data_IF_327420507842
#
_entry.id   IF_327420507842
#
_cell.length_a   1.000
_cell.length_b   1.000
_cell.length_c   1.000
_cell.angle_alpha   90.00
_cell.angle_beta   90.00
_cell.angle_gamma   90.00
#
_symmetry.space_group_name_H-M   'P 1'
#
loop_
_entity.id
_entity.type
_entity.pdbx_description
1 polymer ?
#
# COMPACT_ATOMS: atom_id res chain seq x y z
N UNK A 1 13.59 20.11 -39.79
CA UNK A 1 12.28 18.84 -39.24
C UNK A 1 12.37 18.33 -38.29
N UNK A 2 11.10 18.20 -37.64
CA UNK A 2 11.43 17.37 -36.23
C UNK A 2 12.02 16.10 -36.18
N UNK A 3 12.47 15.50 -35.31
CA UNK A 3 12.89 13.97 -35.20
C UNK A 3 12.15 13.71 -33.73
N UNK A 4 12.09 12.13 -34.35
CA UNK A 4 11.29 11.11 -33.32
C UNK A 4 12.61 11.22 -31.99
N UNK A 5 12.37 10.88 -30.68
CA UNK A 5 13.18 11.35 -29.87
C UNK A 5 13.40 9.88 -29.43
N UNK A 6 12.51 8.86 -29.77
CA UNK A 6 13.14 7.56 -29.43
C UNK A 6 13.90 6.96 -31.00
N UNK A 7 13.87 6.95 -32.30
CA UNK A 7 14.72 6.35 -33.34
C UNK A 7 15.44 7.31 -33.97
N UNK A 8 15.24 8.43 -33.75
CA UNK A 8 16.21 9.65 -34.39
C UNK A 8 15.88 9.82 -35.78
N UNK A 9 14.74 9.35 -36.46
CA UNK A 9 14.10 9.48 -37.26
C UNK A 9 13.81 10.57 -37.73
N UNK A 10 13.97 11.14 -39.23
CA UNK A 10 12.95 12.82 -39.26
C UNK A 10 11.48 11.72 -39.13
N UNK A 11 10.39 13.11 -38.26
CA UNK A 11 8.73 13.04 -38.42
C UNK A 11 8.22 13.51 -39.76
N UNK A 12 7.36 13.24 -40.77
CA UNK A 12 7.12 13.38 -42.14
C UNK A 12 5.91 14.58 -41.60
N UNK A 13 5.97 15.80 -41.98
CA UNK A 13 5.20 16.82 -41.95
C UNK A 13 3.44 16.62 -41.72
N UNK A 14 3.00 14.93 -41.95
CA UNK A 14 1.65 14.39 -41.99
C UNK A 14 1.42 13.24 -41.49
N UNK A 15 2.59 13.23 -40.99
CA UNK A 15 2.82 11.65 -39.72
C UNK A 15 1.69 12.01 -38.48
N UNK A 16 0.94 11.36 -38.14
CA UNK A 16 0.79 11.35 -36.74
C UNK A 16 2.06 10.99 -35.57
N UNK A 17 1.66 11.74 -34.59
CA UNK A 17 2.72 11.71 -33.68
C UNK A 17 2.45 12.09 -32.46
N UNK A 18 2.96 11.53 -31.02
CA UNK A 18 2.44 11.81 -30.02
C UNK A 18 3.65 12.56 -29.36
N UNK A 19 2.88 13.81 -28.46
CA UNK A 19 3.80 14.16 -27.48
C UNK A 19 3.58 13.56 -26.04
N UNK A 20 4.75 13.68 -25.01
CA UNK A 20 4.35 13.09 -23.83
C UNK A 20 3.98 14.16 -22.48
N UNK A 21 2.52 13.90 -22.41
CA UNK A 21 2.23 15.45 -21.04
C UNK A 21 3.40 15.56 -20.22
N UNK A 22 3.68 14.61 -20.04
CA UNK A 22 5.19 15.22 -18.70
C UNK A 22 6.59 15.88 -18.99
N UNK A 23 6.85 15.35 -20.41
CA UNK A 23 8.43 16.00 -21.09
C UNK A 23 8.40 16.47 -22.42
N UNK A 24 7.34 16.80 -23.13
CA UNK A 24 7.29 16.88 -24.02
C UNK A 24 7.95 16.28 -25.51
N UNK A 25 8.41 15.41 -25.01
CA UNK A 25 8.95 14.59 -26.25
C UNK A 25 7.90 14.23 -26.81
N UNK A 26 8.57 14.06 -28.12
CA UNK A 26 7.94 13.89 -29.63
C UNK A 26 7.95 12.76 -29.99
N UNK A 27 7.01 11.72 -30.42
CA UNK A 27 7.88 10.46 -31.25
C UNK A 27 6.69 9.71 -32.00
N UNK A 28 6.98 9.44 -33.06
CA UNK A 28 6.19 8.46 -34.45
C UNK A 28 5.25 7.32 -33.37
N UNK A 29 3.54 7.72 -33.73
CA UNK A 29 2.50 7.24 -33.16
C UNK A 29 2.56 5.39 -33.98
N UNK A 30 3.42 5.31 -33.28
CA UNK A 30 3.89 3.62 -34.13
C UNK A 30 4.06 2.73 -33.15
N UNK A 31 3.92 1.33 -33.29
CA UNK A 31 4.11 0.41 -32.17
C UNK A 31 5.73 0.47 -31.61
N UNK A 32 6.50 0.93 -32.52
CA UNK A 32 8.14 0.70 -32.31
C UNK A 32 8.60 1.82 -31.31
N UNK A 33 7.68 2.86 -31.78
CA UNK A 33 8.36 4.32 -31.38
C UNK A 33 7.47 4.65 -29.71
N UNK A 34 6.56 3.83 -29.54
CA UNK A 34 5.65 4.04 -28.30
C UNK A 34 5.59 2.61 -27.31
N UNK A 35 5.92 1.54 -27.75
CA UNK A 35 5.67 0.24 -27.03
C UNK A 35 4.32 0.03 -27.08
N UNK A 36 3.33 0.58 -27.80
CA UNK A 36 2.01 0.63 -27.45
C UNK A 36 1.40 -0.31 -28.50
N UNK A 37 0.80 -1.40 -28.28
CA UNK A 37 -0.17 -1.98 -29.37
C UNK A 37 -1.08 -1.31 -30.13
N UNK A 38 -2.01 -1.75 -31.36
CA UNK A 38 -2.61 -1.15 -32.25
C UNK A 38 -3.62 -0.65 -31.52
N UNK A 39 -4.53 -1.78 -31.21
CA UNK A 39 -5.87 -1.21 -29.76
C UNK A 39 -5.41 0.10 -29.08
N UNK A 40 -4.39 -0.08 -28.29
CA UNK A 40 -4.21 1.22 -27.43
C UNK A 40 -3.76 2.36 -28.19
N UNK A 41 -2.89 2.58 -29.05
CA UNK A 41 -2.92 3.52 -30.05
C UNK A 41 -4.12 3.74 -31.33
N UNK A 42 -4.83 3.13 -30.98
CA UNK A 42 -6.75 3.48 -31.92
C UNK A 42 -7.43 4.40 -30.83
N UNK A 43 -6.94 3.73 -29.03
CA UNK A 43 -7.90 4.30 -28.56
C UNK A 43 -7.33 5.78 -28.06
N UNK A 44 -6.01 5.95 -27.96
CA UNK A 44 -5.10 6.89 -27.67
C UNK A 44 -5.67 8.13 -28.64
N UNK A 45 -5.92 7.67 -30.63
CA UNK A 45 -6.35 8.41 -31.19
C UNK A 45 -7.81 8.98 -31.50
N UNK A 46 -8.54 7.81 -30.74
CA UNK A 46 -10.10 8.54 -30.56
C UNK A 46 -10.40 8.77 -29.86
N UNK A 47 -9.88 8.85 -28.62
CA UNK A 47 -10.76 9.51 -27.04
C UNK A 47 -9.90 10.49 -26.73
N UNK A 48 -10.50 11.55 -26.65
CA UNK A 48 -9.52 13.04 -26.75
C UNK A 48 -9.09 13.10 -25.16
N UNK A 49 -9.92 12.21 -23.73
CA UNK A 49 -9.35 12.55 -22.37
C UNK A 49 -8.29 11.43 -22.54
N UNK A 50 -8.10 10.72 -23.37
CA UNK A 50 -6.73 10.27 -23.12
C UNK A 50 -5.40 10.83 -23.39
N UNK A 51 -4.53 10.63 -22.37
CA UNK A 51 -3.32 11.56 -22.62
C UNK A 51 -1.89 10.23 -22.78
N UNK A 52 -0.92 10.79 -23.31
CA UNK A 52 0.20 9.81 -23.72
C UNK A 52 1.45 10.44 -22.62
N UNK A 53 2.35 9.28 -21.82
CA UNK A 53 2.83 9.91 -20.94
C UNK A 53 4.34 8.56 -21.37
N UNK A 54 5.33 8.90 -21.46
CA UNK A 54 6.46 8.33 -22.05
C UNK A 54 7.18 7.02 -21.34
N UNK A 55 7.41 6.25 -21.27
CA UNK A 55 7.83 5.12 -20.57
C UNK A 55 9.33 5.97 -19.38
N UNK A 56 9.83 6.73 -20.23
CA UNK A 56 10.58 7.30 -18.72
C UNK A 56 10.28 7.85 -17.36
N UNK A 57 9.34 8.83 -18.48
CA UNK A 57 8.33 9.75 -17.20
C UNK A 57 7.25 8.43 -16.80
N UNK A 58 7.18 7.63 -17.17
CA UNK A 58 5.95 6.58 -16.71
C UNK A 58 6.44 6.08 -15.27
N UNK A 59 8.21 5.64 -15.50
CA UNK A 59 8.64 4.99 -14.91
C UNK A 59 9.33 5.62 -13.68
N UNK A 60 9.12 6.72 -13.57
CA UNK A 60 9.50 7.92 -12.75
C UNK A 60 8.41 8.45 -11.99
N UNK A 61 7.22 8.36 -12.45
CA UNK A 61 5.80 8.38 -11.66
C UNK A 61 5.43 7.25 -10.85
N UNK A 62 5.48 6.97 -9.38
CA UNK A 62 4.54 6.36 -8.51
C UNK A 62 3.21 5.81 -8.98
N UNK A 63 2.97 5.35 -10.37
CA UNK A 63 1.80 5.04 -10.22
C UNK A 63 1.04 4.11 -9.57
N UNK A 64 0.03 4.30 -9.05
CA UNK A 64 -0.86 2.70 -8.39
C UNK A 64 -1.89 2.67 -9.84
N UNK A 65 -1.58 1.41 -9.95
CA UNK A 65 -2.72 0.91 -10.74
C UNK A 65 -4.38 1.10 -10.47
N UNK A 66 -5.06 1.51 -11.36
CA UNK A 66 -6.24 1.80 -11.04
C UNK A 66 -7.42 0.89 -11.11
N UNK A 67 -6.87 -0.33 -11.58
CA UNK A 67 -7.51 -1.34 -11.65
C UNK A 67 -7.18 -2.54 -10.32
N UNK A 68 -8.06 -3.01 -9.70
CA UNK A 68 -7.63 -3.78 -8.14
C UNK A 68 -9.18 -4.74 -8.35
N UNK A 69 -8.46 -5.97 -8.30
CA UNK A 69 -9.54 -7.02 -7.98
C UNK A 69 -9.68 -7.26 -6.45
N UNK A 70 -11.01 -7.15 -6.06
CA UNK A 70 -11.47 -7.71 -5.40
C UNK A 70 -11.68 -8.82 -4.96
N UNK A 71 -10.64 -9.25 -3.78
CA UNK A 71 -10.79 -10.79 -2.78
C UNK A 71 -12.09 -11.35 -2.42
N UNK A 72 -12.84 -12.27 -3.18
CA UNK A 72 -14.00 -13.03 -2.61
C UNK A 72 -13.57 -13.14 -1.18
N UNK A 73 -13.71 -12.48 -0.10
CA UNK A 73 -14.12 -12.72 1.43
C UNK A 73 -14.82 -14.43 1.14
N UNK A 74 -14.40 -15.23 2.01
CA UNK A 74 -15.09 -16.60 2.24
C UNK A 74 -15.49 -16.09 3.69
N UNK A 75 -16.93 -16.09 3.95
CA UNK A 75 -17.70 -15.37 5.00
C UNK A 75 -16.88 -16.20 6.31
N UNK A 76 -16.70 -15.75 7.14
CA UNK A 76 -16.20 -16.05 8.62
C UNK A 76 -16.21 -14.92 9.47
N UNK A 77 -17.99 -15.18 9.75
CA UNK A 77 -18.70 -14.28 10.88
C UNK A 77 -17.78 -14.13 12.03
N UNK A 78 -16.86 -13.30 12.59
CA UNK A 78 -16.67 -11.98 13.40
C UNK A 78 -16.19 -10.91 13.64
N UNK A 79 -17.02 -10.31 13.36
CA UNK A 79 -16.85 -8.92 14.34
C UNK A 79 -15.72 -8.00 13.73
N UNK A 80 -15.56 -6.98 12.69
CA UNK A 80 -15.36 -5.68 12.85
C UNK A 80 -15.47 -5.05 11.60
N UNK A 81 -16.83 -4.62 11.38
CA UNK A 81 -17.25 -3.88 10.17
C UNK A 81 -16.66 -1.93 10.67
N UNK A 82 -15.38 -1.89 10.02
CA UNK A 82 -15.23 -0.75 10.26
C UNK A 82 -14.98 -0.29 8.87
N UNK A 83 -15.79 0.16 7.98
CA UNK A 83 -15.81 0.42 6.39
C UNK A 83 -14.93 1.29 6.16
N UNK A 84 -14.05 0.74 5.06
CA UNK A 84 -13.03 1.64 4.22
C UNK A 84 -13.58 1.62 2.84
N UNK A 85 -13.92 2.59 2.26
CA UNK A 85 -14.00 3.42 0.90
C UNK A 85 -12.31 4.18 1.17
N UNK A 86 -11.43 4.28 0.21
CA UNK A 86 -10.21 4.77 -0.07
C UNK A 86 -9.66 5.42 0.94
N UNK A 87 -8.36 4.48 1.11
CA UNK A 87 -6.58 4.97 1.39
C UNK A 87 -5.75 4.46 1.09
N UNK A 88 -5.14 4.97 -0.17
CA UNK A 88 -3.34 4.02 -0.03
C UNK A 88 -2.87 4.66 0.78
N UNK A 89 -2.78 5.50 1.13
CA UNK A 89 -2.07 5.70 2.55
C UNK A 89 -2.77 4.79 3.84
N UNK A 90 -4.00 3.95 3.91
CA UNK A 90 -4.27 3.26 5.10
C UNK A 90 -3.49 2.19 5.32
N UNK A 91 -3.10 1.30 4.55
CA UNK A 91 -2.29 -0.05 4.12
C UNK A 91 -0.94 0.17 5.71
N UNK A 92 -0.18 1.03 4.71
CA UNK A 92 0.94 1.88 5.89
C UNK A 92 0.73 2.21 7.49
N UNK A 93 -0.98 2.80 7.67
CA UNK A 93 -1.36 3.05 8.85
C UNK A 93 -2.16 1.79 9.39
N UNK A 94 -3.02 1.17 8.75
CA UNK A 94 -3.43 -0.22 8.93
C UNK A 94 -2.28 -1.24 9.92
N UNK A 95 -1.69 -1.47 9.24
CA UNK A 95 -0.08 -1.91 9.67
C UNK A 95 0.46 -1.37 10.64
N UNK A 96 0.74 0.08 10.62
CA UNK A 96 0.91 0.93 12.34
C UNK A 96 0.57 0.41 13.23
N UNK A 97 -1.18 0.81 12.75
CA UNK A 97 -2.51 0.16 13.69
C UNK A 97 -1.55 -0.50 14.66
N UNK A 98 -1.87 -1.76 13.74
CA UNK A 98 -1.51 -3.39 14.07
C UNK A 98 -0.31 -3.43 15.09
N UNK A 99 0.73 -3.28 14.01
CA UNK A 99 2.02 -3.27 14.87
C UNK A 99 1.87 -2.77 16.68
N UNK A 100 1.19 -1.77 16.55
CA UNK A 100 1.02 -0.53 17.71
C UNK A 100 0.20 -1.57 18.58
N UNK A 101 -1.43 -1.92 17.97
CA UNK A 101 -2.18 -3.03 18.81
C UNK A 101 -1.16 -3.84 19.38
N UNK A 102 -0.47 -4.56 18.62
CA UNK A 102 0.38 -5.85 19.17
C UNK A 102 1.69 -5.28 20.32
N UNK A 103 2.14 -4.58 19.91
CA UNK A 103 3.02 -3.84 21.12
C UNK A 103 2.17 -3.21 22.42
N UNK A 104 1.41 -2.92 22.11
CA UNK A 104 0.28 -2.62 23.64
C UNK A 104 0.01 -3.91 24.18
N UNK A 105 -0.69 -4.54 23.45
CA UNK A 105 -1.03 -6.08 24.32
C UNK A 105 0.01 -6.68 24.79
N UNK A 106 1.22 -6.95 24.29
CA UNK A 106 2.40 -7.74 24.71
C UNK A 106 3.07 -6.75 26.10
N UNK A 107 3.42 -5.57 25.57
CA UNK A 107 3.15 -4.41 26.83
C UNK A 107 2.26 -4.71 27.95
N UNK A 108 0.89 -4.98 27.71
CA UNK A 108 0.17 -4.81 28.92
C UNK A 108 0.08 -6.46 29.79
N UNK A 109 0.01 -7.68 28.55
CA UNK A 109 0.22 -8.59 29.05
C UNK A 109 1.47 -9.25 30.11
N UNK A 110 3.01 -8.40 29.60
CA UNK A 110 3.86 -8.59 30.45
C UNK A 110 3.66 -7.75 31.83
N UNK A 111 3.13 -6.64 32.11
CA UNK A 111 3.17 -5.79 33.06
C UNK A 111 1.83 -6.61 34.13
N UNK A 112 0.63 -7.08 33.67
CA UNK A 112 -0.25 -8.01 33.96
C UNK A 112 0.57 -9.45 34.82
N UNK A 113 1.60 -9.72 33.78
CA UNK A 113 2.67 -11.18 34.43
C UNK A 113 3.25 -10.70 36.02
N UNK A 114 4.05 -9.16 35.43
CA UNK A 114 4.44 -8.89 36.66
C UNK A 114 3.64 -8.82 37.98
N UNK A 115 2.87 -8.42 37.65
CA UNK A 115 1.70 -7.63 39.14
C UNK A 115 1.55 -9.49 39.59
N UNK A 116 0.83 -10.16 38.51
CA UNK A 116 0.92 -11.55 39.31
C UNK A 116 1.90 -12.36 39.87
N UNK A 117 3.19 -12.24 39.57
CA UNK A 117 3.65 -12.52 40.37
C UNK A 117 4.39 -11.95 41.97
N UNK A 118 4.13 -11.08 41.43
CA UNK A 118 4.34 -9.68 43.07
C UNK A 118 3.12 -9.93 43.90
N UNK A 119 2.06 -10.37 43.28
CA UNK A 119 0.76 -10.80 44.43
C UNK A 119 0.74 -12.15 44.72
N UNK A 120 1.14 -12.76 44.02
CA UNK A 120 1.44 -14.16 44.19
C UNK A 120 2.21 -14.44 45.47
N UNK A 121 3.42 -13.21 45.24
CA UNK A 121 4.69 -13.52 46.33
C UNK A 121 4.22 -13.36 48.39
N UNK A 122 3.21 -11.74 47.68
CA UNK A 122 2.56 -11.03 48.68
C UNK A 122 1.87 -12.66 49.57
N UNK A 123 1.10 -13.25 48.77
CA UNK A 123 -0.02 -14.04 49.53
C UNK A 123 0.59 -15.62 50.14
N UNK A 124 2.08 -15.89 49.56
CA UNK A 124 2.60 -16.65 49.85
C UNK A 124 3.60 -16.24 51.81
N UNK A 125 4.10 -14.87 51.49
CA UNK A 125 4.57 -13.98 52.86
C UNK A 125 3.05 -13.80 54.05
N UNK A 126 1.83 -13.88 53.12
CA UNK A 126 1.19 -13.58 54.21
C UNK A 126 0.55 -14.74 54.82
N UNK A 127 0.24 -15.92 53.92
CA UNK A 127 0.39 -17.67 54.30
C UNK A 127 1.63 -17.96 55.70
N UNK A 128 2.73 -17.51 55.27
CA UNK A 128 3.87 -17.73 56.00
C UNK A 128 3.86 -17.16 57.72
N UNK A 129 3.16 -15.57 57.45
CA UNK A 129 2.81 -15.40 58.64
C UNK A 129 1.89 -15.66 59.77
N UNK A 130 0.30 -15.78 59.23
CA UNK A 130 -0.88 -16.53 59.26
C UNK A 130 -0.29 -18.34 60.11
N UNK A 131 0.67 -19.05 59.32
CA UNK A 131 1.24 -19.96 60.17
C UNK A 131 1.83 -19.68 61.47
N UNK A 132 2.91 -18.47 61.32
CA UNK A 132 3.65 -18.31 62.42
C UNK A 132 3.13 -17.73 63.65
N UNK A 133 1.58 -17.12 62.92
CA UNK A 133 0.79 -16.54 64.40
C UNK A 133 0.23 -17.69 65.06
N UNK A 134 -0.64 -19.11 64.23
CA UNK A 134 -1.26 -19.77 64.63
C UNK A 134 -0.16 -21.05 65.55
N UNK A 135 1.32 -20.94 65.28
CA UNK A 135 2.26 -21.88 66.03
C UNK A 135 2.64 -20.91 67.97
N UNK A 136 1.83 -19.70 67.53
CA UNK A 136 2.50 -18.81 68.70
C UNK A 136 0.89 -18.62 69.78
N UNK A 137 0.12 -18.85 68.62
CA UNK A 137 -1.07 -19.09 69.95
C UNK A 137 -2.01 -20.36 70.59
#
# INVERSE_FOLDING_TARGET
MPKCDNCDKIIAKKSAIFECNTCSKTVHATQVCTSLTSKQLAALRNTENLEWTCEVCRRETSRQRSFVIQEEEEEDDEELLLTQGTDSGSNAMKKLLSDISFEVKKAVKKEIGSVNEALSSCCQKIDGIMDSLATIS
#
